data_IF_965178299916
#
_entry.id   IF_965178299916
#
_cell.length_a   1.000
_cell.length_b   1.000
_cell.length_c   1.000
_cell.angle_alpha   90.00
_cell.angle_beta   90.00
_cell.angle_gamma   90.00
#
_symmetry.space_group_name_H-M   'P 1'
#
loop_
_entity.id
_entity.type
_entity.pdbx_description
1 polymer ?
#
# COMPACT_ATOMS: atom_id res chain seq x y z
N UNK A 1 0.10 9.77 -25.98
CA UNK A 1 1.15 9.73 -25.35
C UNK A 1 1.58 8.14 -25.37
N UNK A 2 2.07 7.87 -25.61
CA UNK A 2 3.30 6.08 -25.77
C UNK A 2 3.77 5.96 -24.18
N UNK A 3 3.55 5.23 -23.59
CA UNK A 3 4.50 4.39 -22.39
C UNK A 3 5.08 2.97 -22.60
N UNK A 4 5.95 2.78 -22.64
CA UNK A 4 6.63 1.13 -22.02
C UNK A 4 5.95 0.41 -21.12
N UNK A 5 5.53 1.18 -19.76
CA UNK A 5 5.21 0.78 -18.44
C UNK A 5 4.41 1.78 -17.73
N UNK A 6 3.49 1.42 -17.41
CA UNK A 6 2.96 2.37 -16.30
C UNK A 6 2.59 1.42 -14.83
N UNK A 7 3.22 2.13 -13.99
CA UNK A 7 3.46 2.23 -12.88
C UNK A 7 2.15 2.75 -11.61
N UNK A 8 1.20 2.01 -11.17
CA UNK A 8 0.12 2.53 -10.32
C UNK A 8 0.37 2.50 -8.95
N UNK A 9 0.88 3.78 -8.20
CA UNK A 9 1.32 3.76 -6.82
C UNK A 9 2.79 3.78 -6.95
N UNK A 10 3.37 5.43 -6.49
CA UNK A 10 4.54 5.55 -5.97
C UNK A 10 5.07 5.86 -4.61
N UNK A 11 4.39 4.34 -3.90
CA UNK A 11 4.67 3.69 -2.73
C UNK A 11 6.33 3.22 -3.02
N UNK A 12 6.66 2.99 -1.38
CA UNK A 12 8.63 1.95 -1.74
C UNK A 12 8.81 0.98 -2.99
N UNK A 13 7.85 -0.02 -3.52
CA UNK A 13 8.34 -0.45 -4.51
C UNK A 13 8.44 0.06 -5.74
N UNK A 14 7.27 1.02 -6.04
CA UNK A 14 6.92 1.77 -7.20
C UNK A 14 7.64 2.76 -7.29
N UNK A 15 8.54 3.41 -6.66
CA UNK A 15 9.82 4.80 -6.41
C UNK A 15 11.08 3.88 -7.19
N UNK A 16 11.21 2.72 -6.38
CA UNK A 16 12.33 1.95 -6.48
C UNK A 16 12.62 1.57 -7.86
N UNK A 17 11.16 0.48 -8.60
CA UNK A 17 10.75 -0.09 -9.97
C UNK A 17 11.03 1.43 -10.60
N UNK A 18 10.34 2.53 -10.62
CA UNK A 18 10.36 3.58 -11.91
C UNK A 18 11.88 4.04 -11.70
N UNK A 19 12.74 4.21 -10.61
CA UNK A 19 13.89 4.44 -10.84
C UNK A 19 14.61 3.60 -11.31
N UNK A 20 14.80 2.06 -11.23
CA UNK A 20 15.28 1.29 -12.10
C UNK A 20 15.13 1.61 -13.44
N UNK A 21 13.69 1.48 -13.96
CA UNK A 21 13.36 1.32 -15.59
C UNK A 21 13.30 2.42 -16.51
N UNK A 22 13.68 3.82 -15.35
CA UNK A 22 13.84 4.88 -16.02
C UNK A 22 15.20 4.99 -16.34
N UNK A 23 15.85 4.20 -15.69
CA UNK A 23 17.89 4.74 -15.76
C UNK A 23 17.99 4.15 -17.26
N UNK A 24 17.27 3.36 -17.91
CA UNK A 24 17.59 2.70 -19.32
C UNK A 24 16.68 4.14 -20.56
N UNK A 25 17.16 4.91 -20.87
CA UNK A 25 16.63 5.77 -21.66
C UNK A 25 15.57 5.41 -23.00
N UNK A 26 15.90 4.18 -23.26
CA UNK A 26 15.01 3.38 -24.22
C UNK A 26 13.80 3.33 -23.60
N UNK A 27 13.50 3.33 -22.14
CA UNK A 27 11.78 2.64 -21.53
C UNK A 27 11.65 4.30 -21.11
N UNK A 28 9.94 4.32 -21.61
CA UNK A 28 9.14 5.07 -21.41
C UNK A 28 8.09 4.80 -20.18
N UNK A 29 8.73 5.35 -18.92
CA UNK A 29 7.71 5.07 -17.78
C UNK A 29 6.58 5.94 -16.95
N UNK A 30 5.70 5.91 -16.80
CA UNK A 30 4.43 6.53 -16.49
C UNK A 30 4.27 6.05 -15.29
N UNK A 31 4.32 6.87 -14.06
CA UNK A 31 4.46 6.90 -12.09
C UNK A 31 3.02 7.40 -12.40
N UNK A 32 1.78 6.84 -11.59
CA UNK A 32 0.87 7.62 -11.31
C UNK A 32 0.72 7.46 -9.99
N UNK A 33 0.27 8.46 -8.80
CA UNK A 33 0.21 8.04 -7.43
C UNK A 33 -1.32 9.26 -7.10
N UNK A 34 -1.91 8.26 -6.47
CA UNK A 34 -3.09 8.99 -5.93
C UNK A 34 -3.03 10.45 -5.15
N UNK A 35 -2.04 10.55 -4.07
CA UNK A 35 -1.65 11.23 -3.49
C UNK A 35 -0.88 12.23 -4.07
N UNK A 36 -1.27 13.76 -3.37
CA UNK A 36 -0.18 14.70 -3.72
C UNK A 36 1.17 14.51 -3.33
N UNK A 37 2.01 15.42 -3.96
CA UNK A 37 3.75 15.65 -3.38
C UNK A 37 3.83 15.44 -2.03
N UNK A 38 4.97 15.02 -1.54
CA UNK A 38 5.33 14.89 -0.28
C UNK A 38 5.70 16.08 0.35
N UNK A 39 5.10 17.46 0.27
CA UNK A 39 4.99 18.64 0.96
C UNK A 39 5.34 18.79 2.29
N UNK A 40 4.25 18.31 3.01
CA UNK A 40 4.03 18.60 4.26
C UNK A 40 4.84 17.98 5.22
N UNK A 41 4.73 19.04 6.23
CA UNK A 41 6.52 18.62 7.11
C UNK A 41 6.01 17.51 8.13
N UNK A 42 5.25 17.08 8.38
CA UNK A 42 4.77 16.16 8.84
C UNK A 42 5.85 14.49 8.61
N UNK A 43 5.60 14.46 6.94
CA UNK A 43 5.83 13.69 6.54
C UNK A 43 7.42 13.63 6.61
N UNK A 44 8.27 14.58 6.45
CA UNK A 44 9.66 14.93 7.19
C UNK A 44 10.10 13.89 8.44
N UNK A 45 9.22 14.51 9.74
CA UNK A 45 9.22 14.55 11.07
C UNK A 45 8.72 12.96 11.53
N UNK A 46 9.69 12.49 12.07
CA UNK A 46 9.52 10.95 12.68
C UNK A 46 8.25 10.93 13.68
N UNK A 47 7.81 12.00 14.45
CA UNK A 47 6.86 12.22 15.19
C UNK A 47 5.58 12.64 14.49
N UNK A 48 5.81 12.65 13.24
CA UNK A 48 4.40 13.52 12.41
C UNK A 48 3.83 12.50 12.43
N UNK A 49 4.21 11.23 12.05
CA UNK A 49 2.92 9.63 11.77
C UNK A 49 1.73 9.66 12.48
N UNK A 50 1.63 10.41 13.63
CA UNK A 50 0.71 10.18 14.53
C UNK A 50 -0.50 11.45 14.33
N UNK A 51 0.11 12.56 13.50
CA UNK A 51 -1.27 13.20 12.45
C UNK A 51 -1.28 12.84 11.37
N UNK A 52 -0.63 12.31 10.81
CA UNK A 52 -0.98 11.03 9.39
C UNK A 52 -1.67 10.16 9.57
N UNK A 53 -1.77 8.92 10.38
CA UNK A 53 -2.41 8.05 10.49
C UNK A 53 -3.92 8.71 10.20
N UNK A 54 -4.76 9.49 10.89
CA UNK A 54 -5.93 9.80 10.67
C UNK A 54 -6.52 10.85 9.73
N UNK A 55 -5.59 11.31 8.86
CA UNK A 55 -5.56 12.12 8.03
C UNK A 55 -6.09 11.54 6.76
N UNK A 56 -7.38 11.84 6.03
CA UNK A 56 -7.71 11.32 4.87
C UNK A 56 -7.35 11.47 3.62
N UNK A 57 -6.21 12.72 3.63
CA UNK A 57 -5.29 13.10 2.29
C UNK A 57 -4.32 12.29 2.28
N UNK A 58 -3.61 11.82 3.25
CA UNK A 58 -2.63 10.75 2.96
C UNK A 58 -2.66 9.54 3.53
N UNK A 59 -3.71 9.18 3.91
CA UNK A 59 -3.98 7.62 4.94
C UNK A 59 -5.32 7.30 3.76
N UNK A 60 -5.41 6.57 3.46
CA UNK A 60 -6.30 5.38 2.43
C UNK A 60 -7.43 5.48 3.32
N UNK A 61 -6.96 4.89 5.01
CA UNK A 61 -8.12 4.47 5.49
C UNK A 61 -8.96 3.06 5.48
N UNK A 62 -8.16 2.04 4.88
CA UNK A 62 -8.83 0.84 4.89
C UNK A 62 -9.74 0.66 5.97
N UNK A 63 -10.49 -0.02 4.93
CA UNK A 63 -11.78 -1.06 5.76
C UNK A 63 -11.14 -2.51 6.31
N UNK A 64 -10.84 -2.38 7.72
CA UNK A 64 -10.70 -4.27 7.94
C UNK A 64 -12.15 -4.84 7.44
N UNK A 65 -11.16 -6.14 6.79
CA UNK A 65 -12.31 -7.25 6.39
C UNK A 65 -12.91 -7.79 7.27
N UNK A 66 -11.89 -7.76 8.52
CA UNK A 66 -12.39 -8.51 9.79
C UNK A 66 -13.59 -7.54 10.58
N UNK A 67 -14.96 -8.02 10.81
CA UNK A 67 -15.88 -7.69 11.88
C UNK A 67 -15.20 -6.98 12.91
N UNK A 68 -15.67 -5.43 13.11
CA UNK A 68 -15.16 -4.60 14.45
C UNK A 68 -15.38 -5.68 16.55
N UNK A 69 -16.48 -6.58 15.67
CA UNK A 69 -16.77 -7.56 16.92
C UNK A 69 -15.58 -8.54 17.44
N UNK A 70 -14.70 -8.83 16.27
CA UNK A 70 -13.57 -9.97 16.87
C UNK A 70 -12.16 -8.82 16.69
N UNK A 71 -11.99 -7.65 16.55
CA UNK A 71 -11.11 -6.76 16.96
C UNK A 71 -10.47 -7.20 19.03
N UNK A 72 -11.43 -7.09 19.73
CA UNK A 72 -10.98 -7.35 21.08
C UNK A 72 -10.54 -8.55 21.27
N UNK A 73 -11.02 -9.80 20.40
CA UNK A 73 -10.01 -10.83 20.83
C UNK A 73 -8.99 -11.03 19.79
N UNK A 74 -8.76 -10.62 19.28
CA UNK A 74 -7.32 -10.15 18.65
C UNK A 74 -6.39 -9.48 19.50
N UNK A 75 -6.78 -8.67 20.30
CA UNK A 75 -6.19 -7.73 21.42
C UNK A 75 -5.93 -8.34 22.85
N UNK A 76 -6.46 -9.42 23.17
CA UNK A 76 -6.51 -10.63 24.05
C UNK A 76 -5.11 -11.17 24.24
N UNK A 77 -4.09 -10.50 25.27
CA UNK A 77 -3.30 -11.10 25.82
C UNK A 77 -3.19 -12.58 25.73
N UNK A 78 -2.22 -13.40 24.48
CA UNK A 78 -2.90 -14.48 24.22
C UNK A 78 -3.18 -15.35 22.94
N UNK A 79 -4.22 -14.26 22.29
CA UNK A 79 -4.34 -14.43 21.15
C UNK A 79 -2.98 -14.70 19.82
N UNK A 80 -2.97 -16.27 19.49
CA UNK A 80 -2.23 -16.85 18.77
C UNK A 80 -2.60 -16.43 17.47
N UNK A 81 -1.99 -15.53 16.85
CA UNK A 81 -1.89 -15.83 15.15
C UNK A 81 -1.97 -16.66 14.98
N UNK A 82 -3.25 -17.67 13.89
CA UNK A 82 -3.62 -18.86 13.41
C UNK A 82 -2.95 -18.32 12.38
N UNK A 83 -1.85 -18.54 11.85
CA UNK A 83 -1.14 -18.73 10.33
C UNK A 83 -1.80 -19.80 9.84
N UNK A 84 -1.88 -19.48 8.64
CA UNK A 84 -2.83 -20.26 7.26
C UNK A 84 -3.75 -19.69 6.89
N UNK A 85 -3.79 -19.39 5.58
CA UNK A 85 -5.10 -19.23 4.40
C UNK A 85 -4.87 -20.29 3.61
N UNK A 86 -5.55 -21.45 3.93
CA UNK A 86 -6.00 -22.58 3.40
C UNK A 86 -6.45 -22.01 1.67
N UNK A 87 -5.59 -22.23 1.20
CA UNK A 87 -6.32 -21.54 0.06
C UNK A 87 -6.26 -22.79 -1.39
N UNK A 88 -7.37 -23.38 -0.81
CA UNK A 88 -8.06 -24.41 -1.67
C UNK A 88 -8.07 -23.73 -3.06
N UNK A 89 -8.03 -24.82 -4.17
CA UNK A 89 -7.86 -24.29 -5.60
C UNK A 89 -9.64 -23.93 -5.83
N UNK A 90 -9.69 -23.28 -6.68
CA UNK A 90 -11.76 -23.36 -7.12
C UNK A 90 -11.46 -24.59 -8.35
N UNK A 91 -12.43 -25.53 -8.34
CA UNK A 91 -12.59 -26.15 -9.21
C UNK A 91 -12.62 -25.26 -10.92
N UNK A 92 -12.52 -26.01 -11.51
CA UNK A 92 -11.93 -25.32 -13.27
C UNK A 92 -13.52 -25.40 -13.34
N UNK A 93 -14.24 -24.21 -14.08
CA UNK A 93 -15.07 -24.29 -15.19
C UNK A 93 -14.96 -24.99 -16.28
N UNK A 94 -15.51 -25.97 -16.50
CA UNK A 94 -15.67 -26.77 -17.80
C UNK A 94 -16.67 -25.59 -18.62
#
# INVERSE_FOLDING_TARGET
MEYDYVIVGAGSAGCVLANRLSADPQCRVLLLEAGPRDWHPSIHMPAGLARLVNNRRSNWQGVSSFPEQIAPLLRAPGARKREGVDVRPRPSDD
#
